data_IF_328409822961
#
_entry.id   IF_328409822961
#
_cell.length_a   1.000
_cell.length_b   1.000
_cell.length_c   1.000
_cell.angle_alpha   90.00
_cell.angle_beta   90.00
_cell.angle_gamma   90.00
#
_symmetry.space_group_name_H-M   'P 1'
#
loop_
_entity.id
_entity.type
_entity.pdbx_description
1 polymer ?
#
# COMPACT_ATOMS: atom_id res chain seq x y z
N UNK A 1 31.33 -15.05 10.58
CA UNK A 1 31.22 -15.48 8.59
C UNK A 1 31.04 -14.02 8.69
N UNK A 2 31.61 -13.68 6.85
CA UNK A 2 31.95 -12.90 6.59
C UNK A 2 30.45 -12.61 5.55
N UNK A 3 29.52 -11.47 5.39
CA UNK A 3 28.18 -11.32 4.86
C UNK A 3 28.74 -11.10 3.52
N UNK A 4 28.26 -11.92 2.88
CA UNK A 4 29.14 -11.93 0.97
C UNK A 4 27.98 -11.05 0.48
N UNK A 5 28.10 -9.47 0.76
CA UNK A 5 27.15 -8.43 0.41
C UNK A 5 27.35 -8.60 -1.45
N UNK A 6 26.42 -9.20 -2.00
CA UNK A 6 26.64 -9.30 -3.46
C UNK A 6 26.52 -8.25 -4.21
N UNK A 7 27.33 -7.47 -4.95
CA UNK A 7 27.06 -5.92 -5.64
C UNK A 7 26.29 -6.40 -6.61
N UNK A 8 24.92 -5.38 -6.47
CA UNK A 8 23.98 -5.51 -7.70
C UNK A 8 24.81 -5.42 -8.94
N UNK A 9 24.03 -5.80 -9.92
CA UNK A 9 24.88 -5.53 -11.39
C UNK A 9 24.77 -3.98 -11.56
N UNK A 10 25.61 -3.73 -12.33
CA UNK A 10 25.78 -2.38 -12.99
C UNK A 10 24.40 -1.83 -14.08
N UNK A 11 23.86 -2.41 -14.25
CA UNK A 11 22.89 -1.97 -15.22
C UNK A 11 21.19 -2.29 -14.13
N UNK A 12 20.88 -2.98 -12.96
CA UNK A 12 20.28 -2.83 -12.26
C UNK A 12 20.38 -1.46 -11.39
N UNK A 13 21.61 -0.78 -10.76
CA UNK A 13 22.10 0.45 -10.12
C UNK A 13 21.84 1.23 -11.02
N UNK A 14 22.22 1.29 -12.44
CA UNK A 14 21.82 2.56 -13.12
C UNK A 14 20.10 2.44 -13.56
N UNK A 15 19.42 1.48 -13.54
CA UNK A 15 17.76 1.21 -13.40
C UNK A 15 17.35 1.93 -12.22
N UNK A 16 17.52 1.86 -10.81
CA UNK A 16 17.75 2.41 -9.07
C UNK A 16 17.95 3.97 -9.57
N UNK A 17 18.80 4.17 -10.03
CA UNK A 17 19.60 5.69 -9.83
C UNK A 17 18.54 6.62 -10.57
N UNK A 18 17.71 5.89 -12.13
CA UNK A 18 16.84 7.03 -12.75
C UNK A 18 15.34 6.94 -12.02
N UNK A 19 15.23 5.47 -11.23
CA UNK A 19 14.00 5.45 -10.63
C UNK A 19 14.11 6.72 -9.30
N UNK A 20 15.11 6.22 -8.27
CA UNK A 20 15.29 7.26 -7.13
C UNK A 20 15.25 8.85 -7.88
N UNK A 21 15.43 9.23 -9.09
CA UNK A 21 15.81 10.45 -9.48
C UNK A 21 14.21 11.37 -10.04
N UNK A 22 13.87 10.40 -10.64
CA UNK A 22 12.87 10.85 -10.94
C UNK A 22 11.42 10.53 -9.55
N UNK A 23 11.53 9.58 -8.65
CA UNK A 23 10.83 9.64 -7.25
C UNK A 23 11.38 10.95 -6.52
N UNK A 24 12.50 11.76 -6.73
CA UNK A 24 12.92 13.09 -5.86
C UNK A 24 12.19 14.20 -6.91
N UNK A 25 11.98 13.94 -7.72
CA UNK A 25 11.59 14.85 -9.01
C UNK A 25 10.20 15.73 -8.65
N UNK A 26 9.39 14.58 -8.78
CA UNK A 26 7.52 14.52 -8.38
C UNK A 26 7.29 15.23 -7.20
N UNK A 27 7.90 15.33 -6.05
CA UNK A 27 7.13 16.43 -5.38
C UNK A 27 7.61 17.25 -5.75
N UNK A 28 8.34 18.43 -6.18
CA UNK A 28 9.01 19.49 -7.48
C UNK A 28 7.59 19.87 -8.20
N UNK A 29 7.20 19.18 -9.03
CA UNK A 29 6.55 19.09 -10.18
C UNK A 29 5.48 17.75 -10.70
N UNK A 30 5.03 17.92 -11.16
CA UNK A 30 3.75 17.01 -12.05
C UNK A 30 4.35 15.90 -12.87
N UNK A 31 4.49 14.66 -12.52
CA UNK A 31 4.99 13.76 -12.35
C UNK A 31 5.09 13.87 -14.52
N UNK A 32 4.23 13.93 -14.70
CA UNK A 32 4.09 14.17 -16.27
C UNK A 32 4.61 15.53 -17.04
N UNK A 33 5.31 16.30 -16.13
CA UNK A 33 6.00 17.62 -16.51
C UNK A 33 7.90 17.45 -16.83
N UNK A 34 8.05 16.66 -15.60
CA UNK A 34 9.48 15.85 -15.75
C UNK A 34 9.69 15.48 -17.23
N UNK A 35 10.92 15.94 -17.53
CA UNK A 35 11.50 15.90 -19.08
C UNK A 35 12.82 14.80 -18.91
N UNK A 36 12.60 14.04 -19.79
CA UNK A 36 13.79 13.17 -20.12
C UNK A 36 15.32 13.79 -19.72
N UNK A 37 15.79 15.05 -20.53
CA UNK A 37 16.63 15.74 -20.44
C UNK A 37 17.02 16.27 -18.80
N UNK A 38 15.81 17.12 -18.23
CA UNK A 38 16.06 17.43 -16.49
C UNK A 38 16.46 15.95 -16.05
N UNK A 39 15.60 14.92 -16.04
CA UNK A 39 15.99 13.67 -15.46
C UNK A 39 17.67 13.13 -15.44
N UNK A 40 18.03 12.67 -16.77
CA UNK A 40 19.19 12.19 -17.14
C UNK A 40 20.25 13.42 -16.52
N UNK A 41 19.61 14.97 -16.67
CA UNK A 41 20.70 15.66 -15.90
C UNK A 41 20.90 15.48 -14.08
N UNK A 42 19.96 15.45 -13.61
CA UNK A 42 19.78 15.27 -12.54
C UNK A 42 20.37 13.71 -11.89
N UNK A 43 20.18 12.50 -12.73
CA UNK A 43 20.72 11.01 -12.46
C UNK A 43 22.17 11.47 -12.89
N UNK A 44 22.78 12.10 -13.59
CA UNK A 44 24.35 11.96 -14.05
C UNK A 44 24.19 11.11 -15.20
N UNK A 45 23.69 10.39 -16.07
CA UNK A 45 23.63 9.68 -17.29
C UNK A 45 23.37 10.57 -18.36
N UNK A 46 23.75 9.62 -19.52
CA UNK A 46 23.29 10.16 -20.76
C UNK A 46 21.60 9.90 -21.66
N UNK A 47 21.17 10.80 -22.28
CA UNK A 47 19.82 9.92 -23.03
C UNK A 47 20.04 8.66 -23.27
N UNK A 48 20.93 8.31 -23.70
CA UNK A 48 21.20 6.83 -24.54
C UNK A 48 21.37 5.98 -23.32
N UNK A 49 21.58 6.41 -22.48
CA UNK A 49 21.82 5.27 -20.80
C UNK A 49 20.26 5.66 -20.56
N UNK A 50 19.28 6.36 -20.62
CA UNK A 50 18.09 6.26 -20.56
C UNK A 50 16.85 5.25 -21.20
N UNK A 51 17.41 5.63 -22.74
CA UNK A 51 16.91 4.89 -23.92
C UNK A 51 17.09 3.60 -23.72
N UNK A 52 18.08 2.88 -22.78
CA UNK A 52 18.44 1.38 -22.66
C UNK A 52 16.93 0.83 -21.88
N UNK A 53 16.69 1.75 -21.10
CA UNK A 53 15.43 1.11 -19.61
C UNK A 53 14.01 1.77 -20.24
N UNK A 54 14.02 3.21 -20.76
CA UNK A 54 12.55 3.43 -20.72
C UNK A 54 12.82 4.07 -22.14
N UNK A 55 11.61 4.08 -22.93
CA UNK A 55 10.89 4.82 -23.61
C UNK A 55 10.73 6.11 -23.71
N UNK A 56 10.43 6.44 -22.49
CA UNK A 56 9.81 8.20 -22.37
C UNK A 56 9.60 8.17 -20.82
N UNK A 57 9.26 9.30 -20.59
CA UNK A 57 8.95 9.60 -19.12
C UNK A 57 7.47 8.21 -18.56
N UNK A 58 6.55 8.18 -19.65
CA UNK A 58 5.71 7.56 -19.32
C UNK A 58 5.83 6.51 -19.09
N UNK A 59 6.62 5.70 -19.84
CA UNK A 59 6.98 4.29 -19.73
C UNK A 59 7.78 3.77 -18.25
N UNK A 60 8.15 4.99 -17.98
CA UNK A 60 9.59 5.10 -16.36
C UNK A 60 8.05 5.06 -15.50
N UNK A 61 7.52 6.01 -15.51
CA UNK A 61 5.81 5.92 -14.37
C UNK A 61 5.36 4.36 -14.39
N UNK A 62 4.71 4.20 -15.70
CA UNK A 62 4.18 2.86 -16.16
C UNK A 62 4.95 2.06 -15.31
N UNK A 63 5.86 1.12 -15.55
CA UNK A 63 7.13 0.45 -14.84
C UNK A 63 7.06 0.38 -13.44
N UNK A 64 7.08 1.92 -12.93
CA UNK A 64 7.28 1.74 -11.69
C UNK A 64 5.47 1.71 -10.66
N UNK A 65 4.53 1.88 -11.36
CA UNK A 65 3.23 1.64 -11.28
C UNK A 65 2.95 -0.44 -11.13
N UNK A 66 3.52 -0.41 -12.55
CA UNK A 66 3.11 -1.86 -12.56
C UNK A 66 3.71 -2.57 -11.05
N UNK A 67 5.08 -2.43 -11.34
CA UNK A 67 5.81 -2.93 -9.96
C UNK A 67 5.21 -3.41 -8.46
N UNK A 68 4.77 -1.42 -8.32
CA UNK A 68 3.98 -1.78 -7.07
C UNK A 68 2.43 -2.57 -6.72
N UNK A 69 1.75 -2.44 -7.85
CA UNK A 69 0.48 -3.09 -8.07
C UNK A 69 0.91 -4.48 -8.22
N UNK A 70 2.21 -5.19 -8.67
CA UNK A 70 2.55 -6.64 -8.43
C UNK A 70 2.98 -7.26 -7.15
N UNK A 71 3.59 -6.05 -6.49
CA UNK A 71 4.08 -5.83 -5.20
C UNK A 71 3.40 -6.30 -4.07
N UNK A 72 2.01 -5.26 -3.76
CA UNK A 72 0.85 -5.41 -3.23
C UNK A 72 0.14 -6.59 -3.71
N UNK A 73 -0.34 -7.27 -4.48
CA UNK A 73 -0.79 -8.28 -4.73
C UNK A 73 0.16 -9.25 -4.23
N UNK A 74 0.87 -9.30 -4.40
CA UNK A 74 1.97 -10.70 -3.62
C UNK A 74 1.68 -10.52 -2.28
N UNK A 75 1.73 -9.35 -1.43
CA UNK A 75 1.80 -8.97 -0.20
C UNK A 75 0.33 -9.76 0.30
N UNK A 76 -1.06 -9.75 -0.43
CA UNK A 76 -2.25 -10.04 -0.22
C UNK A 76 -2.37 -10.87 -0.71
N UNK A 77 -2.01 -12.00 -1.68
CA UNK A 77 -1.59 -13.71 -1.94
C UNK A 77 -0.79 -13.97 -1.23
N UNK A 78 -0.09 -13.85 -0.63
CA UNK A 78 0.76 -14.41 0.74
C UNK A 78 0.27 -14.63 1.89
N UNK A 79 -1.09 -13.72 2.28
CA UNK A 79 -1.12 -13.45 3.43
C UNK A 79 -2.96 -14.04 3.71
N UNK A 80 -3.46 -14.29 2.26
CA UNK A 80 -4.57 -15.04 2.23
C UNK A 80 -5.22 -16.24 2.39
N UNK A 81 -4.61 -17.05 3.31
CA UNK A 81 -4.62 -18.29 3.88
C UNK A 81 -5.48 -17.81 5.19
N UNK A 82 -7.39 -18.17 4.80
CA UNK A 82 -8.10 -18.13 6.18
C UNK A 82 -7.08 -18.90 7.50
N UNK A 83 -7.25 -18.78 8.67
CA UNK A 83 -7.37 -19.33 10.15
C UNK A 83 -8.45 -20.01 10.29
N UNK A 84 -8.46 -21.46 10.26
CA UNK A 84 -9.95 -21.47 10.33
C UNK A 84 -10.44 -21.02 12.62
N UNK A 85 -11.25 -19.72 12.33
CA UNK A 85 -11.78 -19.09 13.24
C UNK A 85 -12.44 -20.70 14.27
N UNK A 86 -11.96 -21.51 15.22
CA UNK A 86 -13.45 -22.29 16.18
C UNK A 86 -13.89 -21.21 17.15
N UNK A 87 -15.45 -20.75 16.25
CA UNK A 87 -15.96 -20.31 17.27
C UNK A 87 -16.87 -21.17 18.04
N UNK A 88 -16.33 -20.88 19.18
CA UNK A 88 -17.86 -21.60 20.25
C UNK A 88 -18.68 -20.43 20.38
N UNK A 89 -19.68 -20.36 19.58
CA UNK A 89 -20.41 -19.06 19.91
C UNK A 89 -21.32 -19.39 20.57
N UNK A 90 -21.19 -18.33 22.26
CA UNK A 90 -21.52 -18.69 23.31
C UNK A 90 -23.02 -17.69 23.54
N UNK A 91 -23.52 -16.95 21.72
CA UNK A 91 -23.88 -16.07 21.92
C UNK A 91 -24.04 -14.54 22.40
N UNK A 92 -22.67 -14.33 22.69
CA UNK A 92 -22.43 -12.88 23.10
C UNK A 92 -21.23 -12.43 21.71
N UNK A 93 -21.25 -11.19 21.60
CA UNK A 93 -20.59 -10.30 19.94
C UNK A 93 -19.21 -10.86 20.71
N UNK A 94 -18.31 -10.71 21.74
CA UNK A 94 -16.98 -10.98 22.18
C UNK A 94 -16.51 -12.34 22.02
N UNK A 95 -17.52 -13.32 21.88
CA UNK A 95 -17.04 -14.86 21.87
C UNK A 95 -17.06 -15.32 20.89
N UNK A 96 -17.65 -14.24 19.49
CA UNK A 96 -18.02 -15.21 18.00
C UNK A 96 -16.94 -13.98 17.36
N UNK A 97 -16.53 -13.30 17.96
CA UNK A 97 -15.38 -12.23 16.73
C UNK A 97 -14.03 -12.12 17.25
N UNK A 98 -13.17 -12.69 15.78
CA UNK A 98 -11.41 -12.47 16.49
C UNK A 98 -11.12 -10.77 16.10
N UNK A 99 -11.19 -10.32 17.01
CA UNK A 99 -10.19 -9.22 17.50
C UNK A 99 -9.06 -8.92 17.12
N UNK A 100 -8.12 -9.76 16.73
CA UNK A 100 -6.80 -9.62 16.07
C UNK A 100 -6.99 -8.95 14.59
N UNK A 101 -5.72 -8.05 14.28
CA UNK A 101 -5.76 -7.30 13.00
C UNK A 101 -5.54 -8.29 11.56
N UNK A 102 -6.43 -8.71 10.81
CA UNK A 102 -6.40 -9.37 10.18
C UNK A 102 -5.37 -9.57 9.35
N UNK A 103 -4.69 -10.74 8.79
CA UNK A 103 -3.51 -10.72 8.02
C UNK A 103 -3.55 -9.89 6.42
N UNK A 104 -4.47 -9.67 5.85
CA UNK A 104 -4.58 -8.12 5.04
C UNK A 104 -4.37 -7.26 5.46
N UNK A 105 -4.63 -6.86 6.54
CA UNK A 105 -4.51 -5.45 7.40
C UNK A 105 -3.05 -5.36 7.06
N UNK A 106 -2.27 -5.99 8.00
CA UNK A 106 -0.87 -6.44 7.96
C UNK A 106 -0.76 -6.51 6.82
N UNK A 107 -0.53 -7.14 5.89
CA UNK A 107 -0.02 -6.97 4.12
C UNK A 107 -0.11 -5.62 3.86
N UNK A 108 -0.84 -4.85 3.87
CA UNK A 108 -1.02 -3.75 3.44
C UNK A 108 0.58 -2.50 3.94
N UNK A 109 0.37 -3.21 5.28
CA UNK A 109 1.52 -2.01 6.00
C UNK A 109 2.98 -2.58 5.97
N UNK A 110 3.15 -3.89 5.62
CA UNK A 110 4.01 -4.43 5.52
C UNK A 110 4.75 -4.11 3.48
N UNK A 111 3.76 -4.07 2.82
CA UNK A 111 4.16 -3.79 1.68
C UNK A 111 4.36 -2.14 1.66
N UNK A 112 3.59 -1.02 2.23
CA UNK A 112 4.09 0.04 2.46
C UNK A 112 5.41 0.25 3.14
N UNK A 113 5.88 -0.40 3.80
CA UNK A 113 7.26 -0.49 4.44
C UNK A 113 8.22 -0.89 3.53
N UNK A 114 8.06 -1.59 2.96
CA UNK A 114 8.99 -2.48 1.75
C UNK A 114 9.26 -1.25 0.80
N UNK A 115 8.32 -0.70 0.52
CA UNK A 115 8.11 0.23 -0.88
C UNK A 115 7.88 1.98 -0.26
N UNK A 116 8.40 2.33 1.01
CA UNK A 116 8.43 3.53 1.90
C UNK A 116 8.74 4.34 0.42
N UNK A 117 9.73 4.52 -0.09
CA UNK A 117 9.95 5.64 -1.00
C UNK A 117 8.91 5.86 -2.17
N UNK A 118 8.85 5.14 -2.94
CA UNK A 118 8.11 5.06 -3.82
C UNK A 118 6.49 4.95 -3.21
N UNK A 119 6.13 4.78 -2.46
CA UNK A 119 4.85 4.86 -1.86
C UNK A 119 4.38 5.92 -1.55
N UNK A 120 5.63 6.64 -0.21
CA UNK A 120 5.07 7.98 -0.04
C UNK A 120 4.86 9.31 -1.09
N UNK A 121 5.62 8.87 -2.40
CA UNK A 121 5.46 9.86 -3.75
C UNK A 121 3.82 9.72 -4.31
N UNK A 122 3.93 8.29 -4.63
CA UNK A 122 2.84 7.68 -5.02
C UNK A 122 1.11 7.95 -4.36
N UNK A 123 1.45 8.27 -3.29
CA UNK A 123 -0.07 8.26 -2.51
C UNK A 123 -0.20 9.93 -2.20
N UNK A 124 0.80 10.67 -3.01
CA UNK A 124 0.51 12.39 -2.19
C UNK A 124 -0.57 12.66 -3.04
N UNK A 125 -1.63 13.40 -2.67
CA UNK A 125 -3.06 13.79 -3.60
C UNK A 125 -2.31 15.14 -4.92
N UNK A 126 -1.23 15.50 -4.65
CA UNK A 126 -1.18 16.57 -5.22
C UNK A 126 -0.54 16.31 -6.75
N UNK A 127 0.26 14.90 -6.51
CA UNK A 127 1.25 14.14 -7.59
C UNK A 127 0.98 12.91 -7.96
N UNK A 128 0.09 12.18 -7.23
CA UNK A 128 -0.14 10.75 -7.80
C UNK A 128 -0.96 10.88 -9.30
N UNK A 129 -0.49 9.75 -9.36
CA UNK A 129 -1.18 9.63 -11.00
C UNK A 129 -3.17 8.52 -10.26
N UNK A 130 -3.81 9.54 -11.48
CA UNK A 130 -5.69 8.84 -10.73
C UNK A 130 -5.66 7.70 -11.26
N UNK A 131 -5.43 7.04 -12.20
CA UNK A 131 -5.19 5.81 -12.72
C UNK A 131 -4.19 4.73 -12.27
N UNK A 132 -3.48 5.48 -11.46
CA UNK A 132 -2.90 3.94 -10.49
C UNK A 132 -3.04 4.03 -9.51
N UNK A 133 -3.91 5.54 -8.89
CA UNK A 133 -5.21 5.57 -7.10
C UNK A 133 -6.18 4.05 -7.71
N UNK A 134 -6.99 4.50 -8.96
CA UNK A 134 -7.81 3.68 -8.72
C UNK A 134 -7.34 2.42 -9.24
N UNK A 135 -6.55 1.64 -9.92
CA UNK A 135 -6.43 0.72 -9.32
C UNK A 135 -5.83 -0.15 -8.43
N UNK A 136 -4.86 0.66 -7.32
CA UNK A 136 -4.64 0.30 -6.29
C UNK A 136 -5.88 0.68 -4.92
N UNK A 137 -6.84 1.20 -5.18
CA UNK A 137 -8.26 0.99 -4.52
C UNK A 137 -8.96 -0.02 -4.78
N UNK A 138 -8.83 -0.83 -6.09
CA UNK A 138 -10.09 -1.55 -6.46
C UNK A 138 -9.48 -3.05 -6.09
N UNK A 139 -7.94 -3.03 -5.92
CA UNK A 139 -7.36 -4.25 -5.06
C UNK A 139 -7.18 -4.00 -3.58
N UNK A 140 -7.60 -3.03 -2.96
CA UNK A 140 -7.69 -2.59 -1.65
C UNK A 140 -9.07 -3.27 -1.43
N UNK A 141 -10.32 -2.55 -2.43
CA UNK A 141 -11.40 -3.07 -2.39
C UNK A 141 -12.19 -4.80 -2.50
N UNK A 142 -11.37 -5.32 -3.02
CA UNK A 142 -11.13 -6.86 -3.33
C UNK A 142 -10.32 -7.77 -2.06
N UNK A 143 -9.96 -7.13 -1.29
CA UNK A 143 -9.41 -7.46 0.06
C UNK A 143 -9.81 -7.18 1.37
N UNK A 144 -10.36 -6.06 1.31
CA UNK A 144 -11.21 -5.80 2.27
C UNK A 144 -12.75 -6.35 2.47
N UNK A 145 -13.34 -6.70 1.12
CA UNK A 145 -14.64 -7.44 0.71
C UNK A 145 -14.11 -8.33 1.39
N UNK A 146 -13.17 -9.69 0.85
CA UNK A 146 -13.03 -10.59 1.04
C UNK A 146 -12.59 -10.51 3.22
N UNK A 147 -12.38 -9.85 3.42
CA UNK A 147 -12.03 -9.46 5.01
C UNK A 147 -13.59 -9.44 5.93
N UNK A 148 -14.52 -8.75 5.21
CA UNK A 148 -15.56 -8.67 5.10
C UNK A 148 -17.27 -10.00 5.38
N UNK A 149 -16.37 -10.51 4.31
CA UNK A 149 -17.18 -11.97 3.84
C UNK A 149 -16.66 -12.93 5.37
N UNK A 150 -15.02 -13.05 5.32
CA UNK A 150 -14.92 -13.67 6.52
C UNK A 150 -15.57 -13.45 7.97
N UNK A 151 -15.81 -11.72 7.92
CA UNK A 151 -15.93 -11.69 9.38
C UNK A 151 -17.87 -12.29 9.55
N UNK A 152 -18.41 -12.54 7.71
CA UNK A 152 -19.86 -12.72 8.22
C UNK A 152 -20.59 -11.69 7.72
N UNK A 153 -19.97 -9.90 7.55
CA UNK A 153 -20.83 -9.29 6.81
C UNK A 153 -21.33 -9.15 6.19
N UNK A 154 -22.91 -9.04 5.95
CA UNK A 154 -23.67 -9.03 5.33
C UNK A 154 -23.03 -7.96 3.72
N UNK A 155 -23.53 -8.15 2.33
CA UNK A 155 -23.25 -7.82 1.36
C UNK A 155 -24.14 -6.74 0.96
N UNK A 156 -23.93 -5.19 1.29
CA UNK A 156 -25.42 -4.42 1.72
C UNK A 156 -24.76 -2.43 2.03
N UNK A 157 -25.64 -2.22 2.06
CA UNK A 157 -25.23 -0.64 1.58
C UNK A 157 -24.33 -0.42 2.57
N UNK A 158 -24.52 -0.55 3.64
CA UNK A 158 -23.32 -0.32 4.83
C UNK A 158 -22.19 -0.76 4.58
N UNK A 159 -22.01 -1.73 4.22
CA UNK A 159 -20.42 -2.32 3.92
C UNK A 159 -19.66 -1.69 2.87
N UNK A 160 -20.90 -1.40 1.83
CA UNK A 160 -20.58 -0.77 0.83
C UNK A 160 -19.60 0.53 0.87
N UNK A 161 -20.21 1.48 2.31
CA UNK A 161 -19.61 2.76 2.19
C UNK A 161 -18.73 2.70 3.45
N UNK A 162 -18.61 1.31 3.93
CA UNK A 162 -17.36 1.05 4.92
C UNK A 162 -16.08 0.42 4.36
N UNK A 163 -16.23 -0.38 3.32
CA UNK A 163 -14.99 -0.71 2.39
C UNK A 163 -14.71 0.66 1.78
N UNK A 164 -15.25 1.86 1.49
CA UNK A 164 -14.59 3.00 0.78
C UNK A 164 -13.75 3.74 2.11
N UNK A 165 -14.49 4.22 3.42
CA UNK A 165 -13.94 4.61 3.98
C UNK A 165 -12.66 4.27 4.36
N UNK A 166 -12.48 2.40 4.58
CA UNK A 166 -11.59 1.86 5.13
C UNK A 166 -10.41 1.79 4.30
N UNK A 167 -10.55 1.94 3.06
CA UNK A 167 -9.87 1.76 2.06
C UNK A 167 -9.03 3.69 2.12
N UNK A 168 -9.83 4.72 2.25
CA UNK A 168 -9.41 5.84 2.04
C UNK A 168 -8.08 5.93 3.51
N UNK A 169 -8.83 5.53 4.82
CA UNK A 169 -8.18 5.72 6.16
C UNK A 169 -6.77 4.97 5.77
N UNK A 170 -6.70 3.79 5.60
CA UNK A 170 -5.56 2.88 4.72
C UNK A 170 -4.49 3.55 4.33
N UNK A 171 -4.87 4.95 2.91
CA UNK A 171 -4.31 5.16 2.13
C UNK A 171 -3.55 6.85 3.26
N UNK A 172 -4.69 7.25 4.07
CA UNK A 172 -4.60 7.99 4.56
C UNK A 172 -3.29 8.03 6.07
N UNK A 173 -3.30 6.63 6.82
CA UNK A 173 -2.70 6.35 8.12
C UNK A 173 -1.29 6.07 7.39
N UNK A 174 -1.18 5.33 6.09
CA UNK A 174 0.15 4.99 5.21
C UNK A 174 0.87 6.03 4.78
N UNK A 175 0.42 7.29 4.47
CA UNK A 175 0.65 8.70 4.09
C UNK A 175 1.07 9.20 5.44
N UNK A 176 0.57 9.04 6.76
CA UNK A 176 1.47 10.04 7.47
C UNK A 176 2.54 9.36 8.39
N UNK A 177 2.10 7.89 8.15
CA UNK A 177 3.28 7.21 8.46
C UNK A 177 4.45 7.14 8.15
N UNK A 178 4.21 7.41 6.75
CA UNK A 178 5.42 7.11 5.68
C UNK A 178 6.56 8.78 6.19
N UNK A 179 5.45 10.10 5.95
CA UNK A 179 5.92 11.15 6.21
C UNK A 179 6.87 11.46 7.28
N UNK A 180 6.89 10.97 8.49
CA UNK A 180 7.17 11.49 9.59
C UNK A 180 9.12 10.97 9.83
N UNK A 181 9.85 11.69 10.07
CA UNK A 181 10.85 11.83 9.79
C UNK A 181 11.51 11.50 10.92
N UNK A 182 10.75 11.80 12.09
CA UNK A 182 11.59 11.62 13.77
C UNK A 182 11.23 10.18 14.34
N UNK A 183 11.87 9.56 14.65
CA UNK A 183 12.03 7.99 14.82
C UNK A 183 11.28 8.04 16.37
N UNK A 184 11.02 9.27 17.21
CA UNK A 184 10.43 9.33 18.24
C UNK A 184 8.80 9.41 18.53
N UNK A 185 8.36 9.94 17.69
CA UNK A 185 7.02 10.05 16.89
C UNK A 185 6.16 9.55 16.42
N UNK A 186 7.20 8.62 15.72
CA UNK A 186 6.61 7.17 14.68
C UNK A 186 5.89 5.99 15.55
N UNK A 187 4.26 6.35 15.28
CA UNK A 187 3.50 4.93 15.86
C UNK A 187 4.24 3.57 15.17
N UNK A 188 4.21 2.95 15.88
CA UNK A 188 4.44 1.11 15.81
C UNK A 188 4.05 0.70 14.30
N UNK A 189 4.00 0.00 13.13
CA UNK A 189 3.21 -1.23 12.53
C UNK A 189 1.66 -1.27 13.39
N UNK A 190 2.20 -2.16 14.72
CA UNK A 190 1.27 -2.32 15.40
C UNK A 190 0.38 -1.68 16.03
N UNK A 191 0.89 -0.13 16.30
CA UNK A 191 -0.45 0.76 16.62
C UNK A 191 -0.96 1.01 15.16
N UNK A 192 -0.86 1.44 14.66
CA UNK A 192 -1.53 1.68 13.42
C UNK A 192 -2.37 0.55 12.85
N UNK A 193 -1.70 -1.00 13.14
CA UNK A 193 -2.74 -1.74 12.97
C UNK A 193 -4.17 -1.76 14.03
N UNK A 194 -3.80 -1.94 14.81
CA UNK A 194 -4.75 -1.21 16.15
C UNK A 194 -5.60 -0.59 15.85
N UNK A 195 -5.19 0.74 15.14
CA UNK A 195 -6.40 1.71 14.84
C UNK A 195 -7.14 1.69 14.56
N UNK A 196 -6.67 0.94 13.05
CA UNK A 196 -7.31 0.68 11.93
C UNK A 196 -8.37 -0.50 12.50
N UNK A 197 -8.05 -1.61 12.83
CA UNK A 197 -8.89 -2.53 13.37
C UNK A 197 -9.77 -2.28 14.54
N UNK A 198 -9.50 -1.41 14.95
CA UNK A 198 -10.68 -0.59 16.49
C UNK A 198 -11.96 -0.56 15.15
N UNK A 199 -11.65 0.15 14.29
CA UNK A 199 -12.74 0.34 12.77
C UNK A 199 -13.97 -0.63 12.76
N UNK A 200 -13.01 -1.28 11.94
CA UNK A 200 -13.09 -3.31 11.69
C UNK A 200 -13.81 -3.53 12.66
N UNK A 201 -13.63 -3.59 14.00
CA UNK A 201 -14.43 -4.29 15.41
C UNK A 201 -15.69 -3.37 15.61
N UNK A 202 -15.75 -2.15 15.76
CA UNK A 202 -16.84 -1.16 15.41
C UNK A 202 -17.97 -1.42 14.45
N UNK A 203 -17.54 -1.94 13.38
CA UNK A 203 -18.30 -1.88 11.92
C UNK A 203 -19.38 -3.18 12.38
N UNK A 204 -18.54 -4.36 12.70
CA UNK A 204 -18.69 -5.40 13.35
C UNK A 204 -20.01 -5.36 13.99
N UNK A 205 -19.53 -4.72 15.04
CA UNK A 205 -20.80 -4.57 16.45
C UNK A 205 -21.81 -3.72 15.84
N UNK A 206 -21.54 -2.66 15.30
CA UNK A 206 -22.85 -2.35 15.02
C UNK A 206 -23.76 -2.98 13.61
N UNK A 207 -23.04 -4.05 13.50
CA UNK A 207 -24.04 -5.18 12.55
C UNK A 207 -24.68 -6.41 13.47
N UNK A 208 -24.15 -6.62 14.46
CA UNK A 208 -24.51 -7.23 15.29
C UNK A 208 -25.70 -7.15 16.06
N UNK A 209 -25.54 -5.38 16.28
CA UNK A 209 -26.92 -5.17 17.28
C UNK A 209 -27.63 -4.42 16.38
N UNK A 210 -27.81 -4.45 14.95
CA UNK A 210 -28.94 -4.79 13.82
C UNK A 210 -29.82 -5.98 13.72
N UNK A 211 -29.17 -6.84 13.94
CA UNK A 211 -29.36 -8.05 13.96
C UNK A 211 -30.28 -8.68 14.94
N UNK A 212 -29.81 -8.85 16.15
CA UNK A 212 -30.71 -8.73 17.28
C UNK A 212 -32.07 -8.15 17.72
#
# INVERSE_FOLDING_TARGET
MADIITKKPKSEQTKQNIIDTYLKLIPLKCWDKITVKELCAQANITRGTFYQYYSDIYDLMEQIENTLLDDVNRFYNTASKPQPTSSCSTGKFEDSFDYAPPQLMTAWFKFCKKNKKKIAVMLDPKHSDVYFMKKLRNILSEHINQMMDDDGLPDDTLRSYFTKLLIEMHFLAARYWLEEEDEADVLSTTDILNLLNTMRVGANYLHYFQST
#
